data_IF_343081544711
#
_entry.id   IF_343081544711
#
_cell.length_a   1.000
_cell.length_b   1.000
_cell.length_c   1.000
_cell.angle_alpha   90.00
_cell.angle_beta   90.00
_cell.angle_gamma   90.00
#
_symmetry.space_group_name_H-M   'P 1'
#
loop_
_entity.id
_entity.type
_entity.pdbx_description
1 polymer ?
#
# COMPACT_ATOMS: atom_id res chain seq x y z
N UNK A 1 6.44 23.20 14.31
CA UNK A 1 5.78 22.94 13.16
C UNK A 1 6.72 21.89 13.02
N UNK A 2 6.56 20.03 12.10
CA UNK A 2 7.67 19.46 11.92
C UNK A 2 7.23 19.82 10.66
N UNK A 3 8.35 19.97 10.16
CA UNK A 3 8.86 20.82 8.56
C UNK A 3 7.92 19.16 7.58
N UNK A 4 7.40 19.24 6.59
CA UNK A 4 7.16 18.71 5.99
C UNK A 4 8.37 17.94 5.34
N UNK A 5 8.61 16.69 5.54
CA UNK A 5 9.21 15.69 4.76
C UNK A 5 9.11 15.98 3.07
N UNK A 6 10.00 16.90 2.34
CA UNK A 6 10.20 16.98 1.07
C UNK A 6 10.70 15.53 0.17
N UNK A 7 11.42 14.46 0.41
CA UNK A 7 11.94 13.53 0.54
C UNK A 7 11.22 12.34 0.61
N UNK A 8 10.94 11.49 0.35
CA UNK A 8 10.71 9.91 1.09
C UNK A 8 12.11 9.44 2.06
N UNK A 9 11.47 9.10 3.07
CA UNK A 9 12.48 8.46 4.33
C UNK A 9 13.00 6.95 3.62
N UNK A 10 13.86 6.56 4.02
CA UNK A 10 14.25 4.48 3.42
C UNK A 10 14.23 3.91 4.71
N UNK A 11 13.97 4.93 6.03
CA UNK A 11 13.67 4.00 6.96
C UNK A 11 11.46 4.21 7.35
N UNK A 12 10.77 4.67 6.96
CA UNK A 12 9.66 4.87 6.75
C UNK A 12 9.51 4.21 5.56
N UNK A 13 9.62 4.06 4.51
CA UNK A 13 9.35 2.87 3.09
C UNK A 13 9.85 1.63 3.80
N UNK A 14 10.80 1.55 5.02
CA UNK A 14 11.04 -0.16 5.37
C UNK A 14 9.99 -0.67 6.60
N UNK A 15 9.66 0.28 7.28
CA UNK A 15 8.71 0.49 8.14
C UNK A 15 7.09 0.12 7.47
N UNK A 16 6.69 0.83 6.06
CA UNK A 16 5.44 0.73 5.40
C UNK A 16 5.59 -0.87 4.88
N UNK A 17 6.54 -1.23 4.30
CA UNK A 17 7.07 -2.70 3.65
C UNK A 17 6.43 -3.76 4.56
N UNK A 18 7.23 -3.56 5.71
CA UNK A 18 7.22 -4.53 7.47
C UNK A 18 5.65 -4.91 7.59
N UNK A 19 4.71 -3.90 7.88
CA UNK A 19 3.45 -3.56 7.76
C UNK A 19 2.09 -4.10 7.04
N UNK A 20 2.59 -3.92 5.54
CA UNK A 20 2.31 -4.17 4.55
C UNK A 20 2.24 -5.83 4.47
N UNK A 21 3.63 -6.26 4.91
CA UNK A 21 3.93 -7.71 5.24
C UNK A 21 3.01 -8.20 6.54
N UNK A 22 3.16 -7.66 7.49
CA UNK A 22 2.24 -7.67 8.74
C UNK A 22 1.02 -7.80 8.79
N UNK A 23 0.48 -7.67 7.44
CA UNK A 23 -1.31 -7.19 7.04
C UNK A 23 -1.91 -6.34 7.62
N UNK A 24 -1.12 -5.56 8.15
CA UNK A 24 -1.68 -3.82 8.16
C UNK A 24 -1.23 -2.91 7.26
N UNK A 25 -1.58 -2.73 5.87
CA UNK A 25 -1.51 -2.12 5.14
C UNK A 25 -1.44 -0.54 5.16
N UNK A 26 0.01 0.58 4.67
CA UNK A 26 -0.24 1.44 4.70
C UNK A 26 -0.96 2.32 3.69
N UNK A 27 -1.39 1.35 2.88
CA UNK A 27 -2.67 1.61 1.58
C UNK A 27 -1.25 1.88 0.70
N UNK A 28 -0.23 3.09 0.57
CA UNK A 28 0.62 2.74 -0.26
C UNK A 28 1.85 2.45 0.23
N UNK A 29 2.97 2.30 -0.16
CA UNK A 29 4.62 2.68 0.03
C UNK A 29 5.00 3.97 -0.78
N UNK A 30 4.95 4.91 0.51
CA UNK A 30 4.83 6.36 -0.04
C UNK A 30 6.90 6.84 0.63
N UNK A 31 7.27 6.22 1.74
CA UNK A 31 8.14 6.33 2.34
C UNK A 31 7.72 8.36 3.23
N UNK A 32 6.69 8.43 3.28
CA UNK A 32 6.28 9.65 4.64
C UNK A 32 5.54 8.76 5.66
N UNK A 33 5.37 9.82 6.69
CA UNK A 33 5.15 8.95 8.01
C UNK A 33 4.05 10.54 8.22
N UNK A 34 2.96 9.98 7.25
CA UNK A 34 1.55 10.25 7.56
C UNK A 34 0.33 9.40 8.32
N UNK A 35 -0.73 10.59 7.98
CA UNK A 35 -2.28 9.36 8.64
C UNK A 35 -1.86 7.45 8.22
N UNK A 36 -1.99 7.57 7.31
CA UNK A 36 -2.50 6.02 6.88
C UNK A 36 -0.79 5.59 7.25
N UNK A 37 0.33 5.90 7.40
CA UNK A 37 1.05 5.04 8.76
C UNK A 37 0.91 4.85 9.73
N UNK A 38 -0.22 5.83 10.52
CA UNK A 38 -0.37 5.82 12.05
C UNK A 38 -1.21 5.06 12.28
N UNK A 39 -2.03 5.11 11.42
CA UNK A 39 -3.12 4.16 10.74
C UNK A 39 -2.71 2.77 10.84
N UNK A 40 -1.93 2.43 9.90
CA UNK A 40 -0.89 1.03 9.70
C UNK A 40 -0.73 0.24 11.08
N UNK A 41 0.26 1.36 11.68
CA UNK A 41 0.70 0.87 12.94
C UNK A 41 -0.54 0.52 14.27
N UNK A 42 -1.65 1.36 13.92
CA UNK A 42 -2.44 1.20 15.10
C UNK A 42 -3.40 -0.73 14.53
N UNK A 43 -3.82 -0.60 13.15
CA UNK A 43 -4.19 -1.56 12.83
C UNK A 43 -3.51 -3.07 13.23
N UNK A 44 -1.62 -2.67 13.26
CA UNK A 44 -0.58 -3.91 13.68
C UNK A 44 -0.58 -4.26 15.01
N UNK A 45 -0.91 -3.17 16.01
CA UNK A 45 -1.24 -2.80 17.25
C UNK A 45 -2.31 -4.44 17.57
N UNK A 46 -3.58 -3.76 16.87
CA UNK A 46 -4.61 -4.48 17.53
C UNK A 46 -4.36 -5.99 16.68
N UNK A 47 -3.77 -6.35 15.44
CA UNK A 47 -3.23 -8.08 15.43
C UNK A 47 -2.19 -8.18 16.09
N UNK A 48 -1.21 -7.54 16.75
CA UNK A 48 -0.60 -8.25 17.79
C UNK A 48 -1.04 -7.90 19.56
N UNK A 49 -2.16 -7.71 19.27
CA UNK A 49 -3.22 -7.51 20.78
C UNK A 49 -2.22 -6.66 21.92
N UNK A 50 -1.48 -5.47 21.68
CA UNK A 50 -1.20 -4.34 21.75
C UNK A 50 -2.02 -3.39 22.21
N UNK A 51 -1.71 -2.54 23.30
CA UNK A 51 -2.43 -1.43 22.99
C UNK A 51 -2.43 -0.30 21.81
N UNK A 52 -3.61 -0.02 21.74
CA UNK A 52 -4.42 0.55 19.92
C UNK A 52 -4.01 2.17 20.34
N UNK A 53 -2.81 2.68 19.83
CA UNK A 53 -2.52 3.86 20.07
C UNK A 53 -1.95 4.86 18.72
N UNK A 54 -1.24 3.82 17.88
CA UNK A 54 -0.98 4.48 16.49
C UNK A 54 0.47 4.56 16.67
N UNK A 55 1.14 4.54 17.59
CA UNK A 55 2.52 5.09 17.45
C UNK A 55 3.66 4.30 17.72
N UNK A 56 4.83 4.26 17.01
CA UNK A 56 5.62 3.51 16.83
C UNK A 56 6.60 3.40 17.57
N UNK A 57 6.42 2.54 18.64
CA UNK A 57 7.43 2.26 19.90
C UNK A 57 8.03 0.94 20.03
N UNK A 58 8.89 1.02 21.60
CA UNK A 58 10.02 -0.51 20.88
C UNK A 58 9.31 -2.02 21.08
N UNK A 59 7.88 -2.08 21.24
CA UNK A 59 6.80 -3.27 21.28
C UNK A 59 6.85 -3.70 19.84
N UNK A 60 6.02 -2.13 19.73
CA UNK A 60 5.86 -2.65 17.85
C UNK A 60 6.58 -2.31 16.89
N UNK A 61 7.77 -2.14 17.26
CA UNK A 61 9.45 -2.25 16.20
C UNK A 61 9.87 -3.67 16.83
N UNK A 62 9.51 -4.22 17.79
CA UNK A 62 10.37 -5.65 18.52
C UNK A 62 9.26 -6.66 17.84
N UNK A 63 8.49 -6.41 17.11
CA UNK A 63 7.40 -7.20 16.65
C UNK A 63 7.48 -7.22 15.23
N UNK A 64 8.10 -5.93 14.56
CA UNK A 64 8.25 -5.78 12.83
C UNK A 64 9.48 -6.46 12.82
N UNK A 65 9.81 -7.70 12.84
CA UNK A 65 10.84 -8.59 12.40
C UNK A 65 11.01 -9.06 11.03
N UNK A 66 11.80 -8.84 10.02
CA UNK A 66 11.78 -9.32 8.75
C UNK A 66 13.27 -9.18 8.79
N UNK A 67 13.59 -10.15 8.07
CA UNK A 67 15.25 -10.53 7.33
C UNK A 67 15.27 -9.99 6.36
N UNK A 68 14.31 -10.16 5.38
CA UNK A 68 14.53 -10.25 4.03
C UNK A 68 14.13 -8.45 3.64
N UNK A 69 15.04 -8.34 2.55
CA UNK A 69 15.10 -6.84 1.83
C UNK A 69 14.00 -6.10 1.57
N UNK A 70 13.52 -5.21 1.89
CA UNK A 70 12.39 -4.07 1.82
C UNK A 70 12.49 -4.27 -0.15
N UNK A 71 13.64 -4.13 -0.78
CA UNK A 71 13.07 -3.68 -2.11
C UNK A 71 14.40 -4.61 -2.79
N UNK A 72 13.65 -4.97 -4.12
CA UNK A 72 14.40 -5.71 -4.83
C UNK A 72 14.25 -5.39 -6.66
N UNK A 73 15.43 -5.90 -7.22
CA UNK A 73 15.25 -5.67 -8.58
C UNK A 73 14.11 -6.09 -9.51
N UNK A 74 13.36 -6.12 -10.37
CA UNK A 74 12.66 -5.80 -11.30
C UNK A 74 12.84 -6.13 -12.63
N UNK A 75 12.79 -6.96 -13.40
CA UNK A 75 13.14 -6.47 -15.12
C UNK A 75 12.03 -6.32 -15.69
N UNK A 76 11.55 -4.92 -16.62
CA UNK A 76 9.86 -5.20 -16.78
C UNK A 76 10.06 -5.84 -18.25
N UNK A 77 8.91 -6.71 -18.25
CA UNK A 77 8.83 -7.83 -19.35
C UNK A 77 7.68 -6.60 -20.48
N UNK A 78 7.18 -7.29 -21.37
CA UNK A 78 6.68 -7.44 -22.56
C UNK A 78 4.88 -6.99 -22.06
N UNK A 79 4.92 -7.82 -20.90
CA UNK A 79 3.38 -8.22 -20.65
C UNK A 79 2.75 -6.22 -18.80
N UNK A 80 4.31 -6.17 -18.86
CA UNK A 80 4.07 -4.96 -18.03
C UNK A 80 3.46 -3.57 -19.17
N UNK A 81 3.34 -3.79 -20.18
CA UNK A 81 2.85 -2.65 -21.50
C UNK A 81 1.74 -3.10 -22.16
N UNK A 82 1.14 -4.14 -21.37
CA UNK A 82 -0.24 -4.62 -21.46
C UNK A 82 -1.42 -3.14 -20.74
N UNK A 83 -2.84 -3.64 -21.12
CA UNK A 83 -3.49 -2.92 -20.23
C UNK A 83 -3.18 -1.35 -20.18
N UNK A 84 -2.41 -1.00 -20.94
CA UNK A 84 -1.77 0.76 -21.11
C UNK A 84 -2.86 1.33 -21.26
N UNK A 85 -3.57 2.81 -20.98
CA UNK A 85 -4.75 3.46 -21.70
C UNK A 85 -4.19 5.02 -21.66
N UNK A 86 -4.42 5.53 -22.83
CA UNK A 86 -3.90 7.06 -23.28
C UNK A 86 -4.54 7.34 -22.17
N UNK A 87 -5.93 7.68 -21.71
CA UNK A 87 -6.50 8.44 -20.26
C UNK A 87 -7.55 7.62 -19.92
N UNK A 88 -7.99 7.82 -18.49
CA UNK A 88 -8.94 7.62 -17.80
C UNK A 88 -9.96 8.97 -17.73
N UNK A 89 -11.14 8.94 -18.18
CA UNK A 89 -12.01 9.88 -17.94
C UNK A 89 -12.10 10.20 -16.44
N UNK A 90 -12.30 11.57 -16.51
CA UNK A 90 -12.97 11.84 -14.28
C UNK A 90 -14.38 11.19 -14.25
N UNK A 91 -15.23 11.74 -15.26
CA UNK A 91 -16.51 11.47 -15.25
C UNK A 91 -16.74 9.74 -15.15
N UNK A 92 -17.96 9.10 -14.18
CA UNK A 92 -18.22 7.70 -13.76
C UNK A 92 -18.72 7.54 -14.85
N UNK A 93 -19.53 7.86 -15.42
CA UNK A 93 -20.55 7.60 -16.80
C UNK A 93 -19.67 6.98 -17.88
N UNK A 94 -19.06 7.99 -18.01
CA UNK A 94 -17.75 7.74 -18.75
C UNK A 94 -16.89 6.63 -18.61
N UNK A 95 -16.65 6.43 -17.57
CA UNK A 95 -15.63 5.28 -17.02
C UNK A 95 -16.51 4.15 -17.28
N UNK A 96 -17.60 3.79 -16.61
CA UNK A 96 -18.38 2.67 -16.94
C UNK A 96 -18.86 2.83 -18.25
N UNK A 97 -18.28 3.36 -19.44
CA UNK A 97 -18.29 2.80 -20.58
C UNK A 97 -17.33 2.58 -21.40
N UNK A 98 -15.81 2.39 -20.69
CA UNK A 98 -14.49 1.31 -20.81
C UNK A 98 -14.67 0.38 -20.99
N UNK A 99 -14.28 -0.46 -21.99
CA UNK A 99 -14.18 -1.84 -21.39
C UNK A 99 -13.39 -2.47 -20.25
N UNK A 100 -12.61 -2.04 -19.93
CA UNK A 100 -12.36 -1.84 -18.20
C UNK A 100 -11.11 -0.66 -18.13
N UNK A 101 -11.01 -0.51 -16.75
CA UNK A 101 -10.05 0.39 -16.45
C UNK A 101 -8.65 0.05 -16.03
N UNK A 102 -7.78 0.63 -17.36
CA UNK A 102 -6.71 0.70 -17.74
C UNK A 102 -5.63 1.23 -16.96
N UNK A 103 -4.50 1.31 -16.90
CA UNK A 103 -3.86 2.10 -16.37
C UNK A 103 -2.98 2.94 -17.46
N UNK A 104 -2.63 4.34 -16.88
CA UNK A 104 -2.08 5.36 -17.94
C UNK A 104 -0.55 5.42 -18.28
N UNK A 105 0.32 4.30 -17.15
CA UNK A 105 2.03 4.37 -17.95
C UNK A 105 2.19 2.95 -17.09
N UNK A 106 3.10 2.27 -17.57
CA UNK A 106 3.69 1.17 -16.92
C UNK A 106 4.79 1.40 -15.85
N UNK A 107 5.03 2.41 -15.19
CA UNK A 107 5.27 3.12 -14.02
C UNK A 107 4.05 2.64 -13.07
N UNK A 108 2.99 3.33 -13.58
CA UNK A 108 1.45 3.25 -12.71
C UNK A 108 1.35 1.92 -12.32
N UNK A 109 1.21 1.04 -13.72
CA UNK A 109 0.61 -0.31 -13.24
C UNK A 109 1.49 -1.54 -12.58
N UNK A 110 3.04 -0.85 -12.31
CA UNK A 110 4.16 -1.77 -11.56
C UNK A 110 4.31 -0.77 -10.48
N UNK A 111 4.17 0.34 -10.11
CA UNK A 111 3.61 0.98 -8.86
C UNK A 111 2.32 0.49 -7.87
N UNK A 112 1.17 0.30 -8.51
CA UNK A 112 0.40 -0.45 -7.74
C UNK A 112 0.32 -2.12 -7.85
N UNK A 113 1.21 -2.72 -8.35
CA UNK A 113 1.58 -4.19 -8.38
C UNK A 113 2.56 -4.35 -7.66
N UNK A 114 3.25 -3.10 -6.95
CA UNK A 114 4.64 -3.42 -5.68
C UNK A 114 3.94 -2.92 -4.59
N UNK A 115 2.34 -2.33 -4.22
CA UNK A 115 1.79 -1.14 -3.53
C UNK A 115 3.11 -0.25 -3.33
N UNK A 116 3.51 0.59 -4.16
CA UNK A 116 3.99 1.89 -3.91
C UNK A 116 3.17 2.79 -4.72
N UNK A 117 3.36 3.84 -3.55
CA UNK A 117 2.89 5.11 -4.90
C UNK A 117 4.13 5.62 -5.83
N UNK A 118 3.21 6.16 -6.96
CA UNK A 118 4.16 6.42 -8.27
C UNK A 118 5.05 7.04 -8.43
N UNK A 119 5.15 8.39 -7.09
CA UNK A 119 6.12 9.32 -7.03
C UNK A 119 7.59 8.48 -6.24
N UNK A 120 7.26 7.25 -5.20
CA UNK A 120 8.22 6.74 -5.23
C UNK A 120 9.33 5.75 -5.92
N UNK A 121 8.41 4.91 -6.46
CA UNK A 121 8.72 3.93 -7.82
C UNK A 121 9.61 5.13 -8.44
N UNK A 122 9.34 6.01 -9.27
CA UNK A 122 10.17 7.38 -9.91
C UNK A 122 11.59 7.73 -8.92
N UNK A 123 11.01 7.68 -7.53
CA UNK A 123 12.24 7.94 -6.95
C UNK A 123 13.03 7.25 -6.79
N UNK A 124 12.86 6.35 -6.90
CA UNK A 124 14.05 5.15 -6.93
C UNK A 124 14.64 4.68 -8.15
N UNK A 125 13.91 5.01 -9.21
CA UNK A 125 14.50 4.49 -10.57
C UNK A 125 14.73 6.49 -11.38
N UNK A 126 15.31 6.89 -10.85
CA UNK A 126 15.67 8.77 -11.16
C UNK A 126 15.85 8.58 -12.76
N UNK A 127 16.00 7.34 -13.27
CA UNK A 127 16.74 7.54 -14.62
C UNK A 127 15.86 6.30 -15.74
N UNK A 128 15.10 5.61 -15.34
CA UNK A 128 14.25 4.66 -15.87
C UNK A 128 13.00 5.59 -16.86
N UNK A 129 12.87 4.93 -17.95
CA UNK A 129 11.73 5.38 -18.92
C UNK A 129 10.90 4.28 -18.74
N UNK A 130 11.48 3.46 -17.79
CA UNK A 130 9.60 2.23 -17.41
C UNK A 130 9.19 1.48 -18.81
N UNK A 131 10.21 1.03 -19.42
CA UNK A 131 10.10 0.54 -20.73
C UNK A 131 10.95 -0.87 -20.78
N UNK A 132 9.80 -1.92 -21.22
CA UNK A 132 10.49 -3.40 -21.62
C UNK A 132 11.98 -3.70 -21.49
N UNK A 133 12.24 -4.22 -21.22
CA UNK A 133 13.85 -4.46 -20.62
C UNK A 133 14.86 -3.72 -19.53
N UNK A 134 13.86 -2.81 -19.17
CA UNK A 134 15.08 -2.11 -18.09
C UNK A 134 14.92 -2.80 -16.89
N UNK A 135 15.34 -2.94 -16.05
CA UNK A 135 15.71 -3.09 -14.37
C UNK A 135 15.50 -2.09 -13.40
N UNK A 136 14.64 -2.12 -12.93
CA UNK A 136 14.23 -1.06 -11.68
C UNK A 136 14.69 -1.61 -10.99
N UNK A 137 14.33 -0.64 -9.29
CA UNK A 137 14.10 -1.11 -7.95
C UNK A 137 12.42 -0.94 -7.34
N UNK A 138 11.98 -2.18 -6.73
CA UNK A 138 10.96 -1.48 -6.56
C UNK A 138 10.65 -2.76 -4.79
N UNK A 139 9.68 -1.96 -4.43
CA UNK A 139 8.85 -2.80 -2.97
C UNK A 139 8.93 -4.34 -3.17
N UNK A 140 9.28 -4.82 -2.12
CA UNK A 140 8.72 -6.10 -1.59
C UNK A 140 7.79 -6.36 -0.92
N UNK A 141 6.28 -6.16 -1.36
CA UNK A 141 4.97 -6.33 -0.70
C UNK A 141 5.09 -7.44 0.47
N UNK A 142 4.25 -7.73 0.77
CA UNK A 142 3.37 -8.81 1.30
C UNK A 142 2.97 -9.47 0.34
N UNK A 143 2.67 -10.93 0.58
CA UNK A 143 1.45 -11.70 0.04
C UNK A 143 0.74 -11.33 0.24
N UNK A 144 -0.75 -11.83 -0.95
CA UNK A 144 -1.74 -11.25 -0.14
C UNK A 144 -2.47 -12.28 1.09
N UNK A 145 -3.37 -11.71 1.98
CA UNK A 145 -3.52 -12.36 2.88
C UNK A 145 -4.91 -13.54 2.69
N UNK A 146 -4.16 -14.93 2.89
CA UNK A 146 -5.00 -15.41 2.72
C UNK A 146 -6.04 -16.08 4.12
N UNK A 147 -7.14 -16.51 3.79
CA UNK A 147 -7.81 -17.22 5.44
C UNK A 147 -9.40 -17.00 4.85
N UNK A 148 -10.09 -17.81 5.57
CA UNK A 148 -11.52 -17.50 5.47
C UNK A 148 -12.11 -16.63 6.59
N UNK A 149 -12.61 -15.29 5.67
CA UNK A 149 -13.15 -14.24 6.73
C UNK A 149 -14.47 -14.20 6.49
N UNK A 150 -14.92 -14.84 7.80
CA UNK A 150 -16.53 -14.83 8.52
C UNK A 150 -17.27 -13.03 8.83
N UNK A 151 -16.60 -12.31 8.58
CA UNK A 151 -17.21 -10.73 9.02
C UNK A 151 -15.95 -9.55 8.43
N UNK A 152 -16.46 -8.77 7.62
CA UNK A 152 -15.97 -7.57 7.18
C UNK A 152 -16.49 -6.25 8.36
N UNK A 153 -15.69 -5.43 8.99
CA UNK A 153 -16.13 -4.51 9.40
C UNK A 153 -15.72 -2.87 8.36
N UNK A 154 -16.33 -2.18 8.66
CA UNK A 154 -16.08 -1.11 7.69
C UNK A 154 -15.91 0.23 8.93
N UNK A 155 -15.36 0.80 9.64
CA UNK A 155 -15.18 1.67 10.56
C UNK A 155 -15.07 3.09 10.21
N UNK A 156 -16.09 3.44 9.60
CA UNK A 156 -16.18 4.97 8.60
C UNK A 156 -15.19 6.18 9.62
N UNK A 157 -15.53 6.20 11.58
CA UNK A 157 -14.63 7.09 12.01
C UNK A 157 -12.99 6.72 12.05
N UNK A 158 -12.54 5.56 11.88
CA UNK A 158 -11.18 5.06 11.66
C UNK A 158 -10.45 5.37 10.49
N UNK A 159 -11.85 5.23 9.19
CA UNK A 159 -11.20 4.74 8.01
C UNK A 159 -10.10 3.93 7.92
N UNK A 160 -11.17 2.79 8.60
CA UNK A 160 -9.93 1.24 7.97
C UNK A 160 -11.30 0.19 7.99
N UNK A 161 -11.07 -1.03 7.46
CA UNK A 161 -11.84 -2.23 7.29
C UNK A 161 -10.94 -3.18 7.77
N UNK A 162 -11.60 -4.20 8.60
CA UNK A 162 -11.22 -4.60 9.54
C UNK A 162 -11.67 -6.63 8.85
N UNK A 163 -10.80 -7.37 8.74
CA UNK A 163 -11.17 -8.83 8.39
C UNK A 163 -11.52 -9.93 9.69
N UNK A 164 -12.08 -10.54 9.56
CA UNK A 164 -12.05 -11.15 11.01
C UNK A 164 -12.33 -12.93 10.25
N UNK A 165 -12.06 -13.64 11.46
CA UNK A 165 -12.13 -15.05 10.86
C UNK A 165 -13.37 -15.07 11.81
N UNK A 166 -13.28 -16.93 11.93
CA UNK A 166 -14.61 -17.42 12.50
C UNK A 166 -14.56 -17.40 14.13
N UNK A 167 -13.11 -17.82 14.81
CA UNK A 167 -12.91 -17.26 15.94
C UNK A 167 -12.61 -16.05 16.57
N UNK A 168 -13.47 -15.05 15.67
CA UNK A 168 -13.27 -13.81 15.94
C UNK A 168 -11.64 -12.91 15.62
N UNK A 169 -10.82 -13.37 15.44
CA UNK A 169 -9.55 -13.22 15.47
C UNK A 169 -9.53 -12.12 14.20
N UNK A 170 -8.92 -11.40 14.37
CA UNK A 170 -8.11 -10.17 13.06
C UNK A 170 -7.55 -11.00 12.34
N UNK A 171 -7.43 -10.97 11.37
CA UNK A 171 -6.74 -11.51 10.04
C UNK A 171 -5.88 -10.28 9.15
N UNK A 172 -6.67 -9.27 8.99
CA UNK A 172 -6.07 -7.76 8.50
C UNK A 172 -6.67 -6.73 8.45
N UNK A 173 -5.52 -5.34 8.68
CA UNK A 173 -6.49 -4.39 8.78
C UNK A 173 -6.11 -3.55 7.48
N UNK A 174 -6.80 -2.95 6.70
CA UNK A 174 -6.56 -2.04 5.70
C UNK A 174 -7.24 -0.78 5.93
N UNK A 175 -6.40 0.38 5.31
CA UNK A 175 -7.23 1.55 5.24
C UNK A 175 -8.32 2.01 3.91
N UNK A 176 -9.10 2.62 4.50
CA UNK A 176 -10.37 2.88 2.93
C UNK A 176 -11.06 4.18 3.12
N UNK A 177 -11.02 4.73 2.10
CA UNK A 177 -11.91 5.73 2.25
C UNK A 177 -13.44 5.52 1.90
N UNK A 178 -13.71 6.37 2.78
CA UNK A 178 -15.60 5.83 2.86
C UNK A 178 -16.28 6.58 2.26
N UNK A 179 -17.34 7.23 1.42
CA UNK A 179 -17.55 8.16 0.74
C UNK A 179 -18.24 9.23 1.83
N UNK A 180 -18.50 10.18 0.88
CA UNK A 180 -18.86 11.82 1.86
C UNK A 180 -20.33 11.19 1.52
N UNK A 181 -21.47 12.08 2.14
CA UNK A 181 -22.81 11.85 1.96
C UNK A 181 -23.25 12.72 0.62
N UNK A 182 -22.49 13.06 0.08
CA UNK A 182 -22.66 13.24 -1.29
C UNK A 182 -22.15 12.57 -2.22
N UNK A 183 -23.12 11.49 -2.46
CA UNK A 183 -22.73 10.43 -3.75
C UNK A 183 -24.37 10.44 -4.32
#
# INVERSE_FOLDING_TARGET
PAEKQTEPNPAIVHLQVLLDRAGSSPGVIDGYFGDNLTKAIAGFEALQRLPVDGKLDPDVLGRLTDDAPAIQAYAIIQEDSKDIVESIPKDYAEQARMEHLGYTSIAEKLAERFHMHIALIKALNPTAAFKPGETIAVAIPGAARTGSVKRIEVHRKLAQVFAFAEDSSLLAVYPATIGSEDS
#
